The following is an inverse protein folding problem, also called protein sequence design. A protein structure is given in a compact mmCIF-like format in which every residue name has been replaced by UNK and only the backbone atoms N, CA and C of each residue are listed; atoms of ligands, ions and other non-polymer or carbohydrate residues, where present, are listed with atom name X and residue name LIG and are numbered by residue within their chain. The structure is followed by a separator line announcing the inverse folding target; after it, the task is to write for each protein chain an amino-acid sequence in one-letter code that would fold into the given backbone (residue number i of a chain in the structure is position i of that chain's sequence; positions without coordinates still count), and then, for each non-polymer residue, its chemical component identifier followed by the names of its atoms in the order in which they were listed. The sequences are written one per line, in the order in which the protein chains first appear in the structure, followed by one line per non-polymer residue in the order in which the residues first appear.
data_IF_758671289228
#
_entry.id   IF_758671289228
#
_cell.length_a   1.000
_cell.length_b   1.000
_cell.length_c   1.000
_cell.angle_alpha   90.00
_cell.angle_beta   90.00
_cell.angle_gamma   90.00
#
_symmetry.space_group_name_H-M   'P 1'
#
loop_
_entity.id
_entity.type
_entity.pdbx_description
1 polymer ?
#
# COMPACT_ATOMS: atom_id res chain seq x y z
N UNK A 1 6.23 9.20 -27.83
CA UNK A 1 5.37 9.97 -26.73
C UNK A 1 5.60 8.73 -25.45
N UNK A 2 5.47 7.81 -25.48
CA UNK A 2 6.08 6.43 -24.03
C UNK A 2 7.42 6.47 -23.66
N UNK A 3 8.16 6.51 -25.28
CA UNK A 3 9.78 6.78 -24.40
C UNK A 3 10.13 8.00 -24.27
N UNK A 4 9.67 9.16 -24.49
CA UNK A 4 9.71 10.56 -23.86
C UNK A 4 9.72 10.45 -22.31
N UNK A 5 8.18 10.28 -21.94
CA UNK A 5 7.66 9.61 -20.80
C UNK A 5 8.72 9.14 -19.58
N UNK A 6 8.77 8.05 -20.35
CA UNK A 6 10.20 6.80 -19.57
C UNK A 6 11.17 7.41 -19.14
N UNK A 7 12.23 8.12 -19.86
CA UNK A 7 13.09 8.68 -19.97
C UNK A 7 13.10 10.25 -19.41
N UNK A 8 12.35 10.36 -18.72
CA UNK A 8 11.95 11.54 -17.95
C UNK A 8 12.66 11.70 -16.47
N UNK A 9 13.30 11.95 -15.65
CA UNK A 9 13.90 12.18 -14.72
C UNK A 9 13.50 11.68 -13.27
N UNK A 10 12.07 12.53 -13.46
CA UNK A 10 11.08 11.54 -12.68
C UNK A 10 10.84 9.98 -12.64
N UNK A 11 10.83 9.75 -13.51
CA UNK A 11 9.91 8.30 -13.88
C UNK A 11 11.31 7.67 -13.62
N UNK A 12 12.68 7.80 -14.25
CA UNK A 12 13.19 7.02 -13.81
C UNK A 12 14.03 6.92 -12.09
N UNK A 13 13.55 8.33 -11.54
CA UNK A 13 14.17 8.70 -10.14
C UNK A 13 12.96 7.12 -9.19
N UNK A 14 11.31 7.59 -9.69
CA UNK A 14 10.42 6.73 -8.84
C UNK A 14 10.09 5.35 -9.26
N UNK A 15 11.12 5.07 -10.05
CA UNK A 15 11.33 3.85 -10.82
C UNK A 15 12.19 3.07 -10.25
N UNK A 16 13.16 3.40 -9.17
CA UNK A 16 14.08 3.26 -8.83
C UNK A 16 13.56 1.88 -7.97
N UNK A 17 13.81 0.26 -7.55
CA UNK A 17 13.39 -0.32 -6.61
C UNK A 17 13.13 0.12 -5.23
N UNK A 18 13.95 0.22 -5.01
CA UNK A 18 13.80 0.52 -3.10
C UNK A 18 12.97 1.57 -3.17
N UNK A 19 12.97 2.99 -4.48
CA UNK A 19 12.29 4.30 -4.15
C UNK A 19 10.91 3.49 -4.19
N UNK A 20 10.32 2.59 -5.10
CA UNK A 20 9.09 2.07 -5.25
C UNK A 20 8.70 1.49 -4.50
N UNK A 21 9.49 0.62 -3.95
CA UNK A 21 9.36 0.16 -2.74
C UNK A 21 9.10 1.10 -1.31
N UNK A 22 9.99 1.70 -1.48
CA UNK A 22 9.35 3.12 0.39
C UNK A 22 7.99 3.63 -0.11
N UNK A 23 7.88 4.21 -1.27
CA UNK A 23 6.47 4.83 -1.62
C UNK A 23 5.62 4.07 -1.44
N UNK A 24 5.61 2.26 -1.68
CA UNK A 24 4.60 1.87 -1.54
C UNK A 24 4.57 1.51 0.02
N UNK A 25 5.29 0.38 0.90
CA UNK A 25 5.33 0.51 2.11
C UNK A 25 5.65 1.10 3.05
N UNK A 26 6.26 2.55 3.03
CA UNK A 26 5.92 3.89 3.65
C UNK A 26 5.10 4.32 3.77
N UNK A 27 4.36 4.33 2.50
CA UNK A 27 2.93 4.82 2.77
C UNK A 27 1.65 4.79 3.59
N UNK A 28 1.83 3.14 3.82
CA UNK A 28 1.00 2.66 5.20
C UNK A 28 0.92 2.96 6.18
N UNK A 29 2.57 3.15 6.40
CA UNK A 29 2.75 3.70 7.79
C UNK A 29 2.53 5.01 8.08
N UNK A 30 3.14 5.86 6.99
CA UNK A 30 3.09 6.82 7.36
C UNK A 30 1.36 7.55 7.05
N UNK A 31 1.17 6.95 6.44
CA UNK A 31 -0.73 7.68 6.15
C UNK A 31 -1.35 6.82 7.63
N UNK A 32 -1.47 5.71 8.14
CA UNK A 32 -2.24 4.90 9.23
C UNK A 32 -1.39 5.36 10.60
N UNK A 33 -0.06 5.45 10.96
CA UNK A 33 0.30 5.72 12.08
C UNK A 33 0.69 7.60 12.07
N UNK A 34 0.60 8.48 11.51
CA UNK A 34 0.27 10.02 11.66
C UNK A 34 -1.18 10.31 11.90
N UNK A 35 -1.09 11.49 12.25
CA UNK A 35 -2.38 12.48 12.24
C UNK A 35 -2.90 12.85 10.52
N UNK A 36 -2.19 12.17 9.61
CA UNK A 36 -2.48 12.06 8.09
C UNK A 36 -3.65 11.69 7.54
N UNK A 37 -3.80 10.79 8.48
CA UNK A 37 -5.16 9.75 8.14
C UNK A 37 -6.46 10.28 8.18
N UNK A 38 -6.78 10.98 9.72
CA UNK A 38 -7.61 11.63 10.25
C UNK A 38 -8.10 12.97 9.46
N UNK A 39 -6.89 13.62 8.65
CA UNK A 39 -6.88 14.73 8.46
C UNK A 39 -7.68 14.36 7.12
N UNK A 40 -7.13 13.91 5.98
CA UNK A 40 -7.65 13.04 4.75
C UNK A 40 -9.09 12.44 4.44
N UNK A 41 -9.22 12.05 5.59
CA UNK A 41 -10.31 11.28 5.76
C UNK A 41 -12.14 11.50 5.49
N UNK A 42 -11.20 13.00 6.40
CA UNK A 42 -12.75 14.22 6.68
C UNK A 42 -13.06 14.93 5.43
N UNK A 43 -12.16 14.79 4.58
CA UNK A 43 -12.71 14.76 2.99
C UNK A 43 -13.29 14.57 1.97
N UNK A 44 -13.85 14.57 0.67
CA UNK A 44 -14.09 13.91 -0.21
C UNK A 44 -13.08 13.67 -0.87
N UNK A 45 -12.01 14.84 -1.02
CA UNK A 45 -11.20 14.42 -2.16
C UNK A 45 -9.57 14.05 -1.34
N UNK A 46 -9.76 13.76 -0.02
CA UNK A 46 -8.83 13.41 1.02
C UNK A 46 -9.00 11.48 0.67
N UNK A 47 -10.13 11.33 0.76
CA UNK A 47 -10.80 9.72 0.28
C UNK A 47 -9.84 9.37 -1.36
N UNK A 48 -10.62 10.18 -2.48
CA UNK A 48 -10.30 10.05 -3.31
C UNK A 48 -8.42 10.01 -3.58
N UNK A 49 -8.46 10.77 -3.23
CA UNK A 49 -6.15 11.06 -2.88
C UNK A 49 -5.65 9.47 -2.48
N UNK A 50 -6.11 9.12 -0.78
CA UNK A 50 -5.83 7.79 -0.48
C UNK A 50 -6.32 7.09 -1.68
N UNK A 51 -7.18 6.46 -2.20
CA UNK A 51 -7.47 5.46 -3.18
C UNK A 51 -6.68 5.56 -4.21
N UNK A 52 -6.02 6.80 -5.46
CA UNK A 52 -5.51 6.78 -6.09
C UNK A 52 -4.20 6.84 -5.78
N UNK A 53 -3.68 7.28 -4.84
CA UNK A 53 -2.22 7.02 -4.07
C UNK A 53 -1.56 5.97 -3.89
N UNK A 54 -2.63 5.03 -3.00
CA UNK A 54 -2.69 3.12 -3.24
C UNK A 54 -2.52 2.56 -4.20
N UNK A 55 -3.42 3.15 -5.42
CA UNK A 55 -3.55 2.37 -6.96
C UNK A 55 -2.31 2.46 -7.49
N UNK A 56 -1.80 3.41 -7.26
CA UNK A 56 -0.85 3.99 -8.43
C UNK A 56 0.85 3.60 -7.66
N UNK A 57 0.60 3.60 -6.29
CA UNK A 57 2.04 3.27 -5.81
C UNK A 57 2.30 1.42 -5.83
N UNK A 58 1.10 0.92 -5.63
CA UNK A 58 0.97 -0.74 -5.42
C UNK A 58 0.71 -0.64 -7.22
N UNK A 59 0.69 -0.46 -8.30
CA UNK A 59 0.90 -0.74 -9.70
C UNK A 59 2.42 -0.42 -10.11
N UNK A 60 3.24 0.56 -9.14
CA UNK A 60 4.56 1.61 -8.93
C UNK A 60 4.98 0.24 -8.73
N UNK A 61 5.30 -0.20 -7.83
CA UNK A 61 5.72 -1.77 -7.21
C UNK A 61 5.91 -2.92 -8.09
N UNK A 62 4.52 -3.44 -8.25
CA UNK A 62 4.88 -4.49 -9.09
C UNK A 62 4.82 -4.11 -10.37
N UNK A 63 4.85 -3.45 -11.15
CA UNK A 63 5.70 -2.80 -12.46
C UNK A 63 7.05 -3.27 -12.19
N UNK A 64 7.56 -2.54 -11.55
CA UNK A 64 9.41 -2.15 -11.17
C UNK A 64 9.67 -3.76 -11.23
N UNK A 65 9.07 -4.32 -10.16
CA UNK A 65 9.78 -5.79 -9.61
C UNK A 65 9.47 -6.88 -10.66
N UNK A 66 8.27 -7.02 -10.85
CA UNK A 66 7.81 -8.20 -11.80
C UNK A 66 8.85 -7.81 -13.51
N UNK A 67 8.80 -6.69 -13.87
CA UNK A 67 9.55 -5.97 -14.95
C UNK A 67 8.98 -6.80 -16.50
N UNK A 68 7.50 -7.50 -16.76
CA UNK A 68 7.33 -7.49 -18.19
C UNK A 68 6.81 -6.58 -18.99
N UNK A 69 6.92 -5.29 -18.06
CA UNK A 69 6.89 -4.16 -19.12
C UNK A 69 8.47 -3.57 -19.03
N UNK A 70 8.64 -2.63 -20.39
CA UNK A 70 9.72 -1.77 -20.01
C UNK A 70 9.88 -0.71 -19.08
N UNK A 71 10.72 -0.95 -17.91
CA UNK A 71 10.48 -0.13 -16.60
C UNK A 71 12.76 0.61 -16.99
N UNK A 72 13.16 1.78 -16.65
CA UNK A 72 14.08 2.32 -16.83
C UNK A 72 15.30 1.66 -15.73
N UNK A 73 14.52 0.75 -14.60
CA UNK A 73 15.29 0.50 -13.85
C UNK A 73 14.76 -0.69 -13.73
N UNK A 74 14.60 -1.81 -14.14
CA UNK A 74 14.50 -3.63 -14.05
C UNK A 74 15.69 -4.10 -13.20
N UNK A 75 15.27 -4.76 -11.74
CA UNK A 75 15.86 -5.30 -10.96
C UNK A 75 16.44 -6.60 -11.33
N UNK A 76 17.54 -7.21 -11.07
CA UNK A 76 17.71 -8.98 -10.94
C UNK A 76 16.33 -9.48 -10.43
N UNK A 77 15.81 -10.69 -11.00
CA UNK A 77 14.95 -11.71 -10.18
C UNK A 77 15.29 -11.58 -9.03
N UNK A 78 16.47 -12.15 -8.04
CA UNK A 78 17.31 -12.01 -6.88
C UNK A 78 17.27 -10.94 -6.14
N UNK A 79 17.40 -9.97 -6.48
CA UNK A 79 16.52 -8.58 -5.89
C UNK A 79 14.94 -8.49 -6.02
N UNK A 80 14.83 -8.54 -6.73
CA UNK A 80 13.23 -8.29 -6.89
C UNK A 80 12.30 -9.74 -5.67
N UNK A 81 12.97 -10.96 -5.87
CA UNK A 81 12.60 -11.54 -4.33
C UNK A 81 13.20 -10.98 -3.30
N UNK A 82 14.17 -10.33 -3.34
CA UNK A 82 15.01 -10.01 -1.78
C UNK A 82 14.13 -9.45 -1.29
N UNK A 83 13.37 -8.17 -2.17
CA UNK A 83 12.67 -6.76 -1.73
C UNK A 83 10.92 -7.76 -1.41
N UNK A 84 10.91 -8.32 -2.13
CA UNK A 84 9.42 -9.31 -1.55
C UNK A 84 9.07 -9.60 -0.25
N UNK A 85 10.65 -10.32 -0.36
CA UNK A 85 10.70 -11.37 1.12
C UNK A 85 10.86 -10.31 2.48
N UNK A 86 11.06 -9.15 2.03
CA UNK A 86 11.36 -8.08 3.04
C UNK A 86 9.55 -7.47 3.16
N UNK A 87 9.21 -7.16 1.73
CA UNK A 87 7.68 -6.03 1.90
C UNK A 87 6.42 -7.06 2.43
N UNK A 88 6.81 -8.22 2.39
CA UNK A 88 5.57 -9.37 3.31
C UNK A 88 5.60 -9.15 4.61
N UNK A 89 6.95 -8.88 4.89
CA UNK A 89 6.65 -8.86 6.60
C UNK A 89 6.29 -7.46 7.10
N UNK A 90 6.99 -6.79 6.60
CA UNK A 90 6.65 -5.11 6.70
C UNK A 90 4.79 -5.08 6.58
N UNK A 91 4.61 -5.39 5.17
CA UNK A 91 2.60 -5.66 5.40
C UNK A 91 1.72 -5.89 6.23
N UNK A 92 2.51 -7.45 6.54
CA UNK A 92 1.88 -8.55 7.71
C UNK A 92 2.10 -7.44 9.13
N UNK A 93 3.24 -7.05 9.57
CA UNK A 93 2.90 -6.18 10.54
C UNK A 93 2.38 -4.81 10.66
N UNK A 94 1.93 -3.89 9.78
CA UNK A 94 1.30 -3.19 9.37
C UNK A 94 -0.29 -3.93 9.92
N UNK A 95 -0.55 -4.70 9.14
CA UNK A 95 -2.03 -5.20 9.59
C UNK A 95 -2.21 -5.69 10.79
N UNK A 96 -1.39 -6.63 11.68
CA UNK A 96 -1.30 -7.27 12.89
C UNK A 96 -1.14 -5.37 13.44
N UNK A 97 -0.32 -4.81 13.34
CA UNK A 97 -0.64 -3.75 14.68
C UNK A 97 -2.19 -2.88 14.27
N UNK A 98 -2.74 -3.03 13.05
CA UNK A 98 -4.13 -2.73 13.42
C UNK A 98 -5.26 -3.52 14.28
N UNK A 99 -4.47 -4.61 13.65
CA UNK A 99 -5.67 -5.73 14.37
C UNK A 99 -5.52 -6.02 15.97
N UNK A 100 -4.14 -5.52 16.28
CA UNK A 100 -4.05 -5.47 18.21
C UNK A 100 -3.93 -4.00 18.54
N UNK A 101 -4.18 -3.18 17.79
CA UNK A 101 -5.26 -1.36 18.38
C UNK A 101 -5.94 -1.85 19.24
N UNK A 102 -6.04 -1.22 20.35
CA UNK A 102 -6.93 -0.88 21.19
C UNK A 102 -7.96 0.87 21.17
N UNK A 103 -7.56 1.28 20.13
CA UNK A 103 -7.88 2.68 19.81
C UNK A 103 -8.48 2.46 18.48
N UNK A 104 -9.79 3.28 17.48
CA UNK A 104 -10.28 3.47 16.93
C UNK A 104 -9.28 4.51 16.10
N UNK A 105 -8.83 4.30 14.67
CA UNK A 105 -8.45 4.96 13.49
C UNK A 105 -9.60 5.97 13.35
N UNK A 106 -9.21 7.80 13.26
CA UNK A 106 -10.50 8.66 12.97
C UNK A 106 -11.64 8.13 13.85
N UNK A 107 -11.39 8.10 14.82
CA UNK A 107 -12.87 7.84 15.64
C UNK A 107 -13.67 9.15 15.54
N UNK A 108 -13.25 9.90 15.81
CA UNK A 108 -14.44 11.09 15.51
C UNK A 108 -14.94 11.40 13.89
N UNK A 109 -14.26 10.65 13.16
CA UNK A 109 -14.95 10.79 11.69
C UNK A 109 -15.94 10.03 11.47
N UNK A 110 -15.46 8.54 12.21
CA UNK A 110 -16.31 7.25 11.85
C UNK A 110 -17.75 7.21 12.73
N UNK A 111 -17.66 8.07 13.91
CA UNK A 111 -19.17 8.13 15.03
C UNK A 111 -19.64 9.19 14.20
N UNK A 112 -19.37 9.88 13.55
CA UNK A 112 -20.49 10.89 12.71
C UNK A 112 -21.31 10.44 11.85
N UNK A 113 -20.32 9.25 11.26
CA UNK A 113 -21.05 8.35 10.16
C UNK A 113 -22.37 7.42 10.56
N UNK A 114 -23.49 7.49 9.88
CA UNK A 114 -24.59 6.79 10.41
C UNK A 114 -24.55 5.16 9.64
N UNK A 115 -24.06 3.90 10.24
CA UNK A 115 -23.30 2.82 9.93
C UNK A 115 -24.73 1.40 10.26
N UNK A 116 -25.37 1.29 10.12
CA UNK A 116 -26.88 -0.03 10.97
C UNK A 116 -25.95 -0.91 10.81
N UNK A 117 -25.12 -1.00 10.27
CA UNK A 117 -24.09 -2.66 9.77
C UNK A 117 -22.82 -2.78 11.15
N UNK A 118 -22.33 -1.87 11.04
CA UNK A 118 -21.18 -1.21 12.04
C UNK A 118 -20.89 -0.53 13.87
N UNK A 119 -22.04 -1.32 14.45
CA UNK A 119 -22.17 -1.06 15.43
C UNK A 119 -20.76 -0.76 16.86
N UNK A 120 -19.88 -1.70 16.41
CA UNK A 120 -18.45 -1.98 17.25
C UNK A 120 -17.75 -1.30 16.07
N UNK A 121 -16.80 -0.25 16.22
CA UNK A 121 -15.73 0.40 15.65
C UNK A 121 -14.51 -0.08 15.71
N UNK A 122 -14.35 -1.16 16.33
CA UNK A 122 -12.86 -1.08 16.81
C UNK A 122 -13.06 -2.85 16.34
N UNK A 123 -14.04 -3.63 16.41
CA UNK A 123 -14.06 -4.76 15.67
C UNK A 123 -13.83 -4.66 14.36
N UNK A 124 -15.20 -3.62 13.53
CA UNK A 124 -14.48 -3.31 11.99
C UNK A 124 -13.70 -3.29 11.89
N UNK A 125 -12.71 -2.06 12.58
CA UNK A 125 -11.31 -1.95 12.01
C UNK A 125 -10.86 -3.30 12.25
N UNK A 126 -10.54 -3.99 13.31
CA UNK A 126 -9.79 -4.98 13.26
C UNK A 126 -10.51 -6.03 12.27
N UNK A 127 -11.77 -6.25 11.66
CA UNK A 127 -12.06 -7.29 10.81
C UNK A 127 -11.55 -6.74 8.95
N UNK A 128 -11.18 -5.20 8.89
CA UNK A 128 -10.90 -4.78 7.88
C UNK A 128 -9.43 -4.92 8.11
N UNK A 129 -8.80 -4.87 8.86
CA UNK A 129 -7.13 -5.13 9.12
C UNK A 129 -6.70 -6.59 9.03
N UNK A 130 -7.52 -7.44 8.95
CA UNK A 130 -7.70 -8.74 8.86
C UNK A 130 -7.72 -9.01 7.45
N UNK A 131 -8.96 -8.44 7.24
CA UNK A 131 -9.05 -8.53 5.29
C UNK A 131 -8.09 -8.06 4.79
N UNK A 132 -7.59 -6.90 5.05
CA UNK A 132 -6.44 -6.37 4.12
C UNK A 132 -5.50 -7.11 4.15
N UNK A 133 -5.23 -7.69 5.20
CA UNK A 133 -4.18 -8.69 5.41
C UNK A 133 -3.58 -9.88 4.44
N UNK A 134 -4.65 -10.82 4.39
CA UNK A 134 -5.58 -11.77 3.56
C UNK A 134 -4.94 -11.22 2.11
N UNK A 135 -6.33 -10.29 1.67
CA UNK A 135 -6.04 -9.46 0.07
C UNK A 135 -4.86 -9.11 -0.54
N UNK A 136 -3.67 -8.54 0.58
CA UNK A 136 -2.48 -8.38 0.19
C UNK A 136 -0.96 -9.73 0.15
N UNK A 137 -1.54 -10.11 1.20
CA UNK A 137 -0.38 -11.79 1.39
C UNK A 137 -0.59 -12.46 -0.05
N UNK A 138 -1.97 -12.71 -0.38
CA UNK A 138 -2.20 -13.87 -1.53
C UNK A 138 -1.86 -13.07 -2.84
N UNK A 139 -1.69 -11.68 -3.67
CA UNK A 139 -1.06 -11.49 -4.33
C UNK A 139 0.36 -11.61 -4.57
N UNK A 140 1.31 -11.38 -3.54
CA UNK A 140 2.48 -11.18 -3.36
C UNK A 140 2.68 -12.73 -3.10
N UNK A 141 2.49 -13.57 -2.88
CA UNK A 141 2.93 -15.08 -2.66
C UNK A 141 2.54 -15.80 -4.53
N UNK A 142 1.45 -15.49 -4.95
CA UNK A 142 1.21 -15.11 -6.34
C UNK A 142 2.60 -14.93 -7.26
N UNK A 143 2.45 -13.29 -7.42
CA UNK A 143 3.96 -13.12 -7.66
C UNK A 143 5.19 -13.88 -7.51
N UNK A 144 5.27 -13.93 -5.99
CA UNK A 144 6.80 -15.28 -5.83
C UNK A 144 7.11 -15.80 -6.90
N UNK A 145 5.79 -16.78 -6.88
CA UNK A 145 5.25 -18.22 -7.19
C UNK A 145 5.23 -17.96 -9.10
N UNK A 146 4.96 -16.93 -9.34
CA UNK A 146 5.38 -16.33 -11.33
C UNK A 146 6.78 -16.28 -10.89
N UNK A 147 7.80 -15.18 -10.47
CA UNK A 147 8.76 -15.16 -10.73
C UNK A 147 9.93 -15.89 -10.15
N UNK A 148 9.56 -17.51 -10.05
CA UNK A 148 10.28 -18.70 -9.80
C UNK A 148 9.86 -19.43 -11.26
#
# INVERSE_FOLDING_TARGET
MLLSVLGSKYVQFISYPLVATVIFVGSFYLLYFTPLFPWLISSHWGHVLIAVHFLLSGYLFFWVLIGVDPSPHKPPYVVSMVIMLIVMPLHSFFNIALMMSTTVLAEEFYTTLARPYATDLLADQHLGASAGWAMGEIPMVIMMAVMF
#
